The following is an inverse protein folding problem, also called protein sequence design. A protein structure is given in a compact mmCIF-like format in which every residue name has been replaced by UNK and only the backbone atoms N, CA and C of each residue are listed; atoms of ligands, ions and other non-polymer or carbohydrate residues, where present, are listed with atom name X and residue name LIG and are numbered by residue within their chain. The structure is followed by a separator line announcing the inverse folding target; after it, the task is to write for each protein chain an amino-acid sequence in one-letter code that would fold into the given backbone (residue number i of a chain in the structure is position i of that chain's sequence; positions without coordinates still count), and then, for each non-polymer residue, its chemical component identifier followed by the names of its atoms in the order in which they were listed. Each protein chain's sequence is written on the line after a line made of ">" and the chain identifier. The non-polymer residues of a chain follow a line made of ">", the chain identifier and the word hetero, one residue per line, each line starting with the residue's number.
data_IF_208784990004
#
_entry.id   IF_208784990004
#
_cell.length_a   1.000
_cell.length_b   1.000
_cell.length_c   1.000
_cell.angle_alpha   90.00
_cell.angle_beta   90.00
_cell.angle_gamma   90.00
#
_symmetry.space_group_name_H-M   'P 1'
#
loop_
_entity.id
_entity.type
_entity.pdbx_description
1 polymer ?
#
# COMPACT_ATOMS: atom_id res chain seq x y z
N UNK A 1 -8.79 17.04 -26.64
CA UNK A 1 -8.57 17.28 -25.34
C UNK A 1 -7.91 15.90 -24.68
N UNK A 2 -7.22 16.07 -23.72
CA UNK A 2 -6.70 14.73 -23.13
C UNK A 2 -8.16 14.86 -21.84
N UNK A 3 -9.12 13.76 -21.66
CA UNK A 3 -9.80 13.45 -20.89
C UNK A 3 -8.82 13.54 -19.65
N UNK A 4 -9.52 13.75 -18.17
CA UNK A 4 -8.23 13.68 -17.32
C UNK A 4 -8.50 12.20 -16.64
N UNK A 5 -8.21 11.47 -17.33
CA UNK A 5 -7.91 9.59 -17.36
C UNK A 5 -6.99 9.18 -17.88
N UNK A 6 -6.10 10.28 -18.95
CA UNK A 6 -4.94 10.07 -19.31
C UNK A 6 -3.41 10.23 -18.51
N UNK A 7 -2.78 9.55 -18.37
CA UNK A 7 -1.50 9.12 -17.49
C UNK A 7 -0.49 9.26 -18.39
N UNK A 8 0.75 9.82 -18.90
CA UNK A 8 1.75 9.71 -19.70
C UNK A 8 2.27 8.14 -19.32
N UNK A 9 2.50 7.24 -20.49
CA UNK A 9 3.28 6.18 -20.03
C UNK A 9 3.96 5.70 -19.73
N UNK A 10 5.22 6.78 -19.40
CA UNK A 10 6.31 6.34 -18.15
C UNK A 10 5.82 7.03 -16.71
N UNK A 11 4.72 8.09 -16.26
CA UNK A 11 4.20 7.88 -15.30
C UNK A 11 3.24 7.03 -14.85
N UNK A 12 2.88 6.06 -15.58
CA UNK A 12 2.13 4.76 -15.26
C UNK A 12 2.76 3.65 -15.25
N UNK A 13 4.10 3.37 -16.01
CA UNK A 13 5.00 2.49 -15.35
C UNK A 13 5.61 2.64 -14.14
N UNK A 14 6.23 4.16 -13.83
CA UNK A 14 6.69 4.12 -12.26
C UNK A 14 5.48 3.81 -11.12
N UNK A 15 4.10 4.79 -11.15
CA UNK A 15 3.81 4.19 -10.72
C UNK A 15 2.75 3.09 -10.08
N UNK A 16 3.41 2.06 -11.23
CA UNK A 16 2.83 0.98 -10.98
C UNK A 16 4.15 -0.35 -10.34
N UNK A 17 5.44 0.34 -10.83
CA UNK A 17 6.56 0.83 -10.38
C UNK A 17 6.42 0.52 -8.64
N UNK A 18 5.78 1.45 -8.55
CA UNK A 18 5.87 1.96 -6.57
C UNK A 18 5.07 1.25 -5.91
N UNK A 19 4.06 0.95 -6.78
CA UNK A 19 2.95 -0.29 -6.18
C UNK A 19 4.20 -1.63 -5.95
N UNK A 20 4.89 -2.51 -6.85
CA UNK A 20 5.46 -3.54 -6.46
C UNK A 20 6.28 -3.30 -5.79
N UNK A 21 6.77 -1.98 -5.47
CA UNK A 21 8.10 -1.72 -4.79
C UNK A 21 7.51 -1.53 -3.02
N UNK A 22 6.33 -1.18 -2.85
CA UNK A 22 5.99 -1.51 -2.09
C UNK A 22 5.22 -2.85 -1.16
N UNK A 23 4.81 -3.73 -2.26
CA UNK A 23 4.60 -5.06 -1.87
C UNK A 23 6.24 -5.93 -1.32
N UNK A 24 7.10 -5.54 -2.17
CA UNK A 24 8.68 -5.89 -1.94
C UNK A 24 8.99 -5.87 -0.91
N UNK A 25 9.20 -3.88 -0.35
CA UNK A 25 9.66 -4.06 1.23
C UNK A 25 9.23 -4.68 2.03
N UNK A 26 7.97 -4.27 1.79
CA UNK A 26 6.84 -5.19 3.06
C UNK A 26 6.96 -6.25 3.46
N UNK A 27 7.34 -7.41 2.00
CA UNK A 27 7.37 -9.18 2.40
C UNK A 27 8.97 -8.81 2.65
N UNK A 28 10.03 -7.65 2.56
CA UNK A 28 11.35 -8.29 2.82
C UNK A 28 11.72 -7.45 4.24
N UNK A 29 10.81 -7.15 4.73
CA UNK A 29 11.11 -6.21 6.30
C UNK A 29 11.68 -4.88 5.87
N UNK A 30 11.73 -3.93 5.12
CA UNK A 30 12.83 -3.09 4.77
C UNK A 30 12.25 -2.21 5.13
N UNK A 31 12.14 -1.46 6.24
CA UNK A 31 11.32 -0.21 6.52
C UNK A 31 11.58 1.37 5.96
N UNK A 32 13.19 1.61 5.87
CA UNK A 32 13.47 2.72 5.47
C UNK A 32 12.75 3.03 3.80
N UNK A 33 13.66 2.07 2.85
CA UNK A 33 12.70 1.91 1.18
C UNK A 33 11.84 1.99 1.38
N UNK A 34 10.88 1.00 2.23
CA UNK A 34 9.08 1.82 2.41
C UNK A 34 9.08 2.71 2.24
N UNK A 35 9.01 3.19 3.83
CA UNK A 35 8.86 4.84 4.13
C UNK A 35 8.93 5.89 3.14
N UNK A 36 10.23 6.03 2.04
CA UNK A 36 10.69 6.35 1.17
C UNK A 36 9.23 6.42 -0.10
N UNK A 37 8.38 5.37 0.37
CA UNK A 37 7.57 5.75 -0.74
C UNK A 37 6.34 6.97 -0.79
N UNK A 38 6.23 6.87 0.75
CA UNK A 38 5.39 7.84 0.94
C UNK A 38 5.87 9.48 0.69
N UNK A 39 4.53 10.12 0.78
CA UNK A 39 4.93 11.83 0.56
C UNK A 39 5.14 12.13 1.63
N UNK A 40 5.96 13.54 2.05
CA UNK A 40 6.28 13.61 3.29
C UNK A 40 5.09 14.80 4.12
N UNK A 41 4.18 14.96 3.46
CA UNK A 41 3.39 15.91 3.83
C UNK A 41 2.17 14.98 4.14
N UNK A 42 1.52 14.65 5.72
CA UNK A 42 0.39 13.83 5.70
C UNK A 42 -0.05 12.54 4.89
N UNK A 43 0.66 11.95 4.83
CA UNK A 43 0.21 10.34 4.01
C UNK A 43 -0.35 9.54 5.07
N UNK A 44 -1.71 9.26 4.24
CA UNK A 44 -2.56 8.04 5.20
C UNK A 44 -2.57 6.50 4.40
N UNK A 45 -2.25 6.00 5.62
CA UNK A 45 -2.71 4.42 5.43
C UNK A 45 -3.94 3.69 6.08
N UNK A 46 -4.96 3.52 5.45
CA UNK A 46 -6.16 2.77 6.39
C UNK A 46 -6.42 1.79 5.62
N UNK A 47 -6.68 0.80 6.79
CA UNK A 47 -6.76 -0.76 7.06
C UNK A 47 -7.91 -0.55 7.95
N UNK A 48 -8.63 0.66 7.96
CA UNK A 48 -9.74 0.29 9.07
C UNK A 48 -11.17 -0.78 8.56
N UNK A 49 -11.18 -0.28 7.32
CA UNK A 49 -12.67 -1.70 6.87
C UNK A 49 -12.11 -3.22 6.96
N UNK A 50 -11.05 -3.67 7.56
CA UNK A 50 -10.08 -4.42 7.81
C UNK A 50 -9.44 -4.85 9.02
N UNK A 51 -10.33 -3.93 9.71
CA UNK A 51 -9.93 -3.52 11.20
C UNK A 51 -8.50 -3.89 11.83
N UNK A 52 -7.87 -3.35 11.30
CA UNK A 52 -6.27 -2.63 11.72
C UNK A 52 -5.97 -1.68 11.74
N UNK A 53 -6.73 -0.58 11.57
CA UNK A 53 -6.94 0.93 12.14
C UNK A 53 -6.35 2.01 10.71
N UNK A 54 -6.53 2.61 11.25
CA UNK A 54 -5.91 4.28 10.16
C UNK A 54 -4.61 4.77 10.38
N UNK A 55 -3.95 5.18 9.87
CA UNK A 55 -2.43 5.51 10.29
C UNK A 55 -2.48 6.56 9.35
N UNK A 56 -1.85 7.89 9.94
CA UNK A 56 -1.74 9.16 9.61
C UNK A 56 -0.24 9.43 9.76
N UNK A 57 0.24 10.56 8.92
CA UNK A 57 1.64 10.70 8.49
C UNK A 57 2.63 10.03 8.32
N UNK A 58 3.79 10.04 7.88
CA UNK A 58 5.07 9.44 8.20
C UNK A 58 5.58 8.14 9.39
N UNK A 59 5.42 9.37 10.62
CA UNK A 59 5.46 8.33 11.98
C UNK A 59 4.59 7.15 12.18
N UNK A 60 2.80 7.79 12.07
CA UNK A 60 1.88 7.20 12.11
C UNK A 60 2.35 5.85 11.33
N UNK A 61 2.93 5.92 9.99
CA UNK A 61 3.14 4.51 9.19
C UNK A 61 4.19 3.54 9.51
N UNK A 62 4.94 4.99 10.20
CA UNK A 62 6.48 3.85 9.89
C UNK A 62 5.78 2.88 11.60
N UNK A 63 5.72 3.87 12.36
CA UNK A 63 5.39 2.39 13.87
C UNK A 63 4.21 1.54 13.69
N UNK A 64 3.23 2.08 12.93
CA UNK A 64 2.32 0.79 12.17
C UNK A 64 3.09 -0.72 11.81
N UNK A 65 4.07 -0.25 10.65
CA UNK A 65 5.01 -1.32 10.22
C UNK A 65 6.14 -1.75 10.88
N UNK A 66 6.74 -0.82 11.70
CA UNK A 66 8.17 -1.18 12.57
C UNK A 66 7.43 -2.23 14.23
N UNK A 67 6.45 -1.77 14.64
CA UNK A 67 5.96 -2.05 16.17
C UNK A 67 4.86 -3.00 15.73
N UNK A 68 4.34 -3.07 15.01
CA UNK A 68 2.84 -4.03 14.70
C UNK A 68 3.04 -4.73 13.26
N UNK A 69 3.43 -4.57 12.00
CA UNK A 69 3.20 -5.89 11.29
C UNK A 69 4.87 -6.25 11.36
N UNK A 70 5.83 -6.03 11.21
CA UNK A 70 7.32 -6.81 11.59
C UNK A 70 7.86 -6.86 12.65
N UNK A 71 6.96 -6.66 13.35
CA UNK A 71 6.92 -7.61 14.95
C UNK A 71 6.64 -9.03 15.24
N UNK A 72 5.25 -8.90 14.65
CA UNK A 72 4.56 -10.16 14.53
C UNK A 72 4.23 -10.98 13.07
N UNK A 73 5.12 -10.62 12.14
CA UNK A 73 5.20 -11.56 11.05
C UNK A 73 6.17 -12.00 11.03
N UNK A 74 6.31 -13.57 10.37
CA UNK A 74 7.63 -13.93 10.09
C UNK A 74 8.04 -14.39 8.62
N UNK A 75 6.41 -14.58 7.87
CA UNK A 75 6.79 -14.22 6.42
C UNK A 75 5.66 -13.46 5.89
N UNK A 76 5.94 -12.94 4.76
CA UNK A 76 4.26 -12.11 3.92
C UNK A 76 4.91 -12.34 2.34
N UNK A 77 3.60 -11.93 2.02
CA UNK A 77 3.72 -12.29 0.50
C UNK A 77 2.40 -11.21 0.15
N UNK A 78 2.68 -10.56 -1.31
CA UNK A 78 1.68 -9.24 -1.30
C UNK A 78 2.03 -10.02 -2.93
N UNK A 79 0.81 -10.41 -3.53
CA UNK A 79 0.88 -10.38 -5.14
C UNK A 79 -0.46 -9.01 -5.50
N UNK A 80 -0.16 -8.05 -6.32
CA UNK A 80 -0.87 -7.40 -6.61
C UNK A 80 -1.07 -7.45 -8.47
N UNK A 81 -2.11 -7.17 -8.84
CA UNK A 81 -2.78 -7.44 -10.03
C UNK A 81 -3.48 -6.70 -10.67
N UNK A 82 -4.48 -6.25 -11.47
CA UNK A 82 -6.15 -5.76 -12.33
C UNK A 82 -5.30 -4.26 -11.72
N UNK A 83 -4.14 -3.79 -12.29
CA UNK A 83 -3.77 -2.27 -11.79
C UNK A 83 -4.39 -1.48 -12.39
N UNK A 84 -5.08 -0.42 -12.66
CA UNK A 84 -5.89 0.87 -12.72
C UNK A 84 -5.25 2.34 -12.62
N UNK A 85 -4.63 3.03 -13.22
CA UNK A 85 -4.45 4.30 -13.00
C UNK A 85 -4.87 5.29 -13.49
N UNK A 86 -5.40 6.14 -13.31
CA UNK A 86 -5.85 7.49 -14.04
C UNK A 86 -5.49 8.82 -14.08
N UNK A 87 -5.29 9.62 -14.25
CA UNK A 87 -4.81 11.06 -13.91
C UNK A 87 -5.87 12.21 -13.31
N UNK A 88 -5.41 12.85 -12.02
CA UNK A 88 -6.38 13.96 -11.49
C UNK A 88 -6.23 15.05 -12.05
N UNK A 89 -4.95 15.66 -12.37
CA UNK A 89 -4.32 17.00 -12.59
C UNK A 89 -2.62 16.50 -12.84
N UNK A 90 -2.14 17.90 -12.78
CA UNK A 90 -0.85 17.76 -13.27
C UNK A 90 -0.07 17.09 -11.65
N UNK A 91 1.16 16.38 -11.67
CA UNK A 91 1.38 15.57 -10.81
C UNK A 91 0.87 15.00 -9.73
N UNK A 92 -0.57 14.88 -9.84
CA UNK A 92 -1.68 14.41 -9.13
C UNK A 92 -2.28 13.06 -9.90
N UNK A 93 -2.57 11.89 -9.23
CA UNK A 93 -3.20 10.81 -10.19
C UNK A 93 -3.64 10.09 -8.81
N UNK A 94 -4.39 8.87 -9.37
CA UNK A 94 -5.47 7.83 -8.42
C UNK A 94 -5.32 6.56 -9.05
N UNK A 95 -5.43 5.29 -8.45
CA UNK A 95 -5.54 4.41 -8.82
C UNK A 95 -5.78 3.07 -7.95
N UNK A 96 -6.11 1.56 -8.43
CA UNK A 96 -6.56 0.69 -8.12
C UNK A 96 -5.80 -0.88 -8.58
N UNK A 97 -6.03 -1.13 -7.73
CA UNK A 97 -4.95 -2.74 -7.70
C UNK A 97 -5.57 -3.40 -7.00
N UNK A 98 -5.80 -5.00 -7.05
CA UNK A 98 -5.93 -6.27 -6.30
C UNK A 98 -5.30 -6.53 -5.66
N UNK A 99 -5.16 -6.82 -4.61
CA UNK A 99 -4.13 -7.42 -4.09
C UNK A 99 -4.09 -8.93 -3.45
N UNK A 100 -3.64 -10.41 -3.67
CA UNK A 100 -3.38 -11.30 -1.79
C UNK A 100 -2.45 -11.22 -1.33
N UNK A 101 -2.69 -11.22 0.12
CA UNK A 101 -1.62 -11.45 1.04
C UNK A 101 -1.81 -12.93 1.79
N UNK A 102 -0.93 -13.39 1.71
CA UNK A 102 -0.62 -14.50 2.06
C UNK A 102 0.86 -13.97 3.86
N UNK A 103 0.59 -14.62 4.86
CA UNK A 103 1.57 -14.30 6.28
C UNK A 103 1.52 -15.45 6.94
N UNK A 104 2.73 -15.75 7.34
CA UNK A 104 3.36 -16.80 8.23
C UNK A 104 3.68 -16.31 9.67
N UNK A 105 2.56 -16.17 10.71
CA UNK A 105 3.06 -14.91 12.34
C UNK A 105 4.10 -15.65 12.84
N UNK A 106 5.10 -14.86 13.60
CA UNK A 106 5.91 -15.76 14.33
C UNK A 106 5.47 -16.64 15.43
N UNK A 107 3.88 -16.53 15.72
CA UNK A 107 3.38 -17.87 16.56
C UNK A 107 2.94 -18.70 15.77
N UNK A 108 3.11 -19.22 14.87
CA UNK A 108 2.82 -19.98 13.97
C UNK A 108 0.93 -19.86 13.08
N UNK A 109 0.41 -18.79 13.40
CA UNK A 109 -0.71 -18.57 12.69
C UNK A 109 -0.65 -18.45 11.69
N UNK A 110 -2.06 -18.43 10.30
CA UNK A 110 -1.57 -17.62 8.77
C UNK A 110 -2.59 -16.74 9.03
N UNK A 111 -1.94 -15.71 7.69
CA UNK A 111 -3.47 -14.69 7.77
C UNK A 111 -3.39 -14.66 5.93
N UNK A 112 -4.63 -14.64 5.63
CA UNK A 112 -4.64 -14.51 4.49
C UNK A 112 -5.94 -13.34 3.84
N UNK A 113 -5.59 -12.97 2.76
CA UNK A 113 -6.32 -11.42 2.61
C UNK A 113 -6.50 -11.78 1.79
N UNK A 114 -7.54 -11.56 0.23
CA UNK A 114 -8.15 -11.22 -0.70
C UNK A 114 -9.09 -9.36 -0.96
N UNK A 115 -8.05 -8.49 -1.04
CA UNK A 115 -8.79 -6.59 -1.04
C UNK A 115 -8.56 -6.43 -2.58
N UNK A 116 -8.47 -4.75 -2.31
CA UNK A 116 -7.84 -3.86 -3.70
C UNK A 116 -7.89 -2.81 -2.82
N UNK A 117 -6.35 -2.01 -3.36
CA UNK A 117 -5.95 -1.05 -2.88
C UNK A 117 -7.03 0.22 -3.70
N UNK A 118 -7.26 1.39 -2.65
CA UNK A 118 -7.78 2.22 -3.44
C UNK A 118 -6.54 4.25 -3.33
N UNK A 119 -5.69 3.82 -4.08
CA UNK A 119 -4.91 4.91 -3.81
C UNK A 119 -4.70 6.20 -4.55
N UNK A 120 -4.10 6.97 -3.73
CA UNK A 120 -3.53 8.39 -4.18
C UNK A 120 -2.12 8.56 -4.66
N UNK A 121 -1.96 9.34 -5.58
CA UNK A 121 -0.49 9.43 -6.03
C UNK A 121 0.12 10.99 -5.86
N UNK A 122 0.69 11.54 -5.44
CA UNK A 122 1.51 12.71 -5.39
C UNK A 122 3.22 12.67 -6.18
N UNK A 123 3.70 13.29 -7.53
CA UNK A 123 4.75 13.71 -7.64
C UNK A 123 5.12 14.67 -7.31
N UNK A 124 6.53 14.26 -6.09
CA UNK A 124 7.40 15.16 -5.46
C UNK A 124 9.09 14.94 -5.04
N UNK A 125 9.23 15.69 -5.78
CA UNK A 125 10.62 16.24 -6.27
C UNK A 125 11.01 15.13 -7.21
N UNK A 126 10.22 15.19 -8.54
CA UNK A 126 9.88 14.19 -9.61
C UNK A 126 9.84 12.64 -9.53
N UNK A 127 9.61 12.06 -8.32
CA UNK A 127 9.19 11.05 -8.32
C UNK A 127 7.85 10.93 -7.27
N UNK A 128 7.24 9.75 -8.26
CA UNK A 128 5.75 9.48 -7.79
C UNK A 128 5.85 8.89 -6.03
N UNK A 129 4.85 8.98 -4.97
CA UNK A 129 4.88 8.63 -4.16
C UNK A 129 3.36 8.25 -3.77
N UNK A 130 2.79 7.78 -2.50
CA UNK A 130 1.97 7.43 -2.14
C UNK A 130 1.45 8.73 -1.07
N UNK A 131 0.44 8.85 -0.98
CA UNK A 131 -0.06 10.04 -1.09
C UNK A 131 -1.67 9.68 0.11
N UNK A 132 -2.38 8.63 -0.13
CA UNK A 132 -3.05 8.28 0.01
C UNK A 132 -3.07 6.46 0.08
N UNK A 133 -3.23 5.49 0.29
CA UNK A 133 -3.44 3.59 0.57
C UNK A 133 -4.91 3.19 1.07
N UNK A 134 -5.77 2.98 0.90
CA UNK A 134 -6.87 2.13 1.14
C UNK A 134 -7.58 1.13 1.02
N UNK A 135 -7.18 0.35 2.30
CA UNK A 135 -7.51 -0.81 1.92
C UNK A 135 -8.99 -1.56 1.93
N UNK A 136 -9.89 -2.39 0.47
CA UNK A 136 -10.86 -2.37 1.00
C UNK A 136 -11.13 -3.99 0.76
N UNK A 137 -11.72 -4.93 1.47
CA UNK A 137 -11.73 -6.09 1.54
C UNK A 137 -12.98 -6.26 0.40
N UNK A 138 -12.55 -7.61 -0.57
CA UNK A 138 -13.03 -8.48 -1.63
C UNK A 138 -13.61 -9.22 -1.14
N UNK A 139 -12.90 -10.16 -0.13
CA UNK A 139 -13.38 -11.14 0.57
C UNK A 139 -13.23 -10.94 2.17
N UNK A 140 -13.72 -12.14 3.00
CA UNK A 140 -13.96 -11.76 4.46
C UNK A 140 -11.94 -12.33 4.70
N UNK A 141 -11.53 -10.84 5.32
CA UNK A 141 -10.08 -11.18 5.80
C UNK A 141 -9.70 -12.55 6.87
N UNK A 142 -8.85 -13.10 6.67
CA UNK A 142 -8.75 -14.32 7.64
C UNK A 142 -6.98 -13.81 8.17
N UNK A 143 -7.08 -13.23 9.55
CA UNK A 143 -5.82 -12.09 9.60
C UNK A 143 -5.24 -13.19 11.13
N UNK A 144 -5.55 -14.38 11.36
CA UNK A 144 -5.06 -14.98 12.77
C UNK A 144 -5.25 -14.36 14.13
N UNK A 145 -3.77 -14.28 14.52
CA UNK A 145 -4.01 -13.24 16.02
C UNK A 145 -3.52 -12.31 15.59
N UNK A 146 -3.37 -11.55 14.03
CA UNK A 146 -2.97 -10.19 13.87
C UNK A 146 -4.02 -9.14 14.52
N UNK A 147 -5.19 -9.68 14.36
CA UNK A 147 -6.14 -8.59 15.33
C UNK A 147 -6.34 -9.42 17.12
N UNK A 148 -5.97 -8.42 17.58
CA UNK A 148 -6.64 -8.59 19.03
C UNK A 148 -7.37 -8.02 19.12
#
# INVERSE_FOLDING_TARGET
>A
MATGLDVAPADRLEIMDLVSRYAFFVDTFQLEPLMQLWVPDEPTFDESRVDLGNNTGLDGIRGYFRDFVFVQMARLAHITTNHIVEGVGEGSARGWCTVLVEGEMKTGDTMHATAYYEDTYHRVDHAWRFKSRVVHPLTTPQLGSLVS
#
